data_IF_165022922150
#
_entry.id   IF_165022922150
#
_cell.length_a   1.000
_cell.length_b   1.000
_cell.length_c   1.000
_cell.angle_alpha   90.00
_cell.angle_beta   90.00
_cell.angle_gamma   90.00
#
_symmetry.space_group_name_H-M   'P 1'
#
loop_
_entity.id
_entity.type
_entity.pdbx_description
1 polymer ?
#
# COMPACT_ATOMS: atom_id res chain seq x y z
N UNK A 1 -31.12 57.46 -26.04
CA UNK A 1 -29.94 56.87 -24.78
C UNK A 1 -29.94 55.37 -24.89
N UNK A 2 -28.82 54.83 -25.05
CA UNK A 2 -28.43 53.59 -25.47
C UNK A 2 -27.60 52.95 -24.53
N UNK A 3 -28.63 52.29 -23.12
CA UNK A 3 -28.20 51.54 -22.66
C UNK A 3 -28.08 49.98 -22.56
N UNK A 4 -26.71 49.59 -23.16
CA UNK A 4 -26.17 47.65 -23.30
C UNK A 4 -26.36 47.49 -22.06
N UNK A 5 -26.98 46.49 -21.42
CA UNK A 5 -26.72 45.82 -20.51
C UNK A 5 -25.65 44.24 -20.75
N UNK A 6 -24.46 44.74 -20.83
CA UNK A 6 -23.76 43.26 -21.03
C UNK A 6 -24.25 42.25 -19.49
N UNK A 7 -24.89 41.20 -19.47
CA UNK A 7 -25.20 39.98 -19.19
C UNK A 7 -24.03 39.21 -18.95
N UNK A 8 -22.74 39.39 -18.10
CA UNK A 8 -21.54 38.18 -17.95
C UNK A 8 -22.06 36.82 -17.28
N UNK A 9 -22.47 36.34 -17.30
CA UNK A 9 -22.97 34.52 -16.74
C UNK A 9 -21.34 34.01 -16.81
N UNK A 10 -20.87 34.12 -15.84
CA UNK A 10 -20.03 33.39 -15.24
C UNK A 10 -20.22 31.97 -14.99
N UNK A 11 -19.25 31.18 -15.82
CA UNK A 11 -19.41 29.72 -16.01
C UNK A 11 -18.44 29.14 -14.81
N UNK A 12 -19.23 28.68 -13.76
CA UNK A 12 -18.82 27.46 -12.35
C UNK A 12 -18.08 26.50 -12.84
N UNK A 13 -16.55 26.44 -13.53
CA UNK A 13 -16.32 25.39 -13.40
C UNK A 13 -16.19 24.78 -12.20
N UNK A 14 -16.70 23.71 -12.19
CA UNK A 14 -16.91 22.62 -10.55
C UNK A 14 -15.23 21.75 -10.84
N UNK A 15 -14.04 22.42 -10.36
CA UNK A 15 -12.97 21.44 -10.24
C UNK A 15 -12.90 20.21 -9.62
N UNK A 16 -13.68 18.76 -10.11
CA UNK A 16 -13.89 17.79 -9.26
C UNK A 16 -12.10 17.37 -8.69
N UNK A 17 -11.98 18.28 -7.42
CA UNK A 17 -10.83 17.84 -6.56
C UNK A 17 -10.88 16.51 -5.70
N UNK A 18 -9.84 15.35 -6.97
CA UNK A 18 -10.26 14.04 -5.99
C UNK A 18 -9.07 13.89 -5.16
N UNK A 19 -10.10 14.10 -3.79
CA UNK A 19 -9.45 14.22 -2.65
C UNK A 19 -8.54 12.69 -2.94
N UNK A 20 -6.99 12.77 -3.10
CA UNK A 20 -6.22 11.49 -2.75
C UNK A 20 -7.07 11.16 -0.81
N UNK A 21 -7.33 10.02 -0.94
CA UNK A 21 -7.85 9.17 -0.31
C UNK A 21 -6.69 8.84 1.17
N UNK A 22 -6.93 9.26 1.80
CA UNK A 22 -5.32 8.95 3.04
C UNK A 22 -4.89 7.35 3.00
N UNK A 23 -5.22 6.73 1.98
CA UNK A 23 -4.43 5.31 1.71
C UNK A 23 -3.15 4.65 2.17
N UNK A 24 -3.34 3.99 2.67
CA UNK A 24 -1.96 2.85 3.45
C UNK A 24 -1.12 3.17 2.18
N UNK A 25 0.48 4.01 2.11
CA UNK A 25 1.68 3.92 1.40
C UNK A 25 2.59 2.84 1.56
N UNK A 26 2.79 1.96 1.14
CA UNK A 26 4.00 1.10 0.90
C UNK A 26 5.02 1.96 0.23
N UNK A 27 6.08 1.98 1.38
CA UNK A 27 7.39 2.66 0.58
C UNK A 27 8.34 1.59 0.44
N UNK A 28 8.74 -0.28 0.78
CA UNK A 28 9.54 -0.20 0.35
C UNK A 28 9.13 -2.10 1.17
N UNK A 29 9.57 -2.82 0.71
CA UNK A 29 9.40 -4.40 0.68
C UNK A 29 10.58 -5.06 0.77
N UNK A 30 10.63 -5.92 1.70
CA UNK A 30 12.06 -6.58 1.98
C UNK A 30 11.88 -7.76 2.13
N UNK A 31 12.09 -9.14 0.75
CA UNK A 31 11.67 -10.37 0.82
C UNK A 31 13.28 -11.11 1.41
N UNK A 32 13.15 -12.34 2.00
CA UNK A 32 14.46 -12.85 2.62
C UNK A 32 14.02 -14.61 2.89
N UNK A 33 14.88 -15.44 2.03
CA UNK A 33 14.35 -16.68 2.34
C UNK A 33 15.19 -17.13 3.37
N UNK A 34 14.51 -18.06 4.04
CA UNK A 34 15.00 -18.71 5.41
C UNK A 34 15.39 -19.82 5.07
N UNK A 35 14.60 -21.14 4.80
CA UNK A 35 14.58 -22.61 5.01
C UNK A 35 13.46 -22.88 4.22
N UNK A 36 13.95 -24.08 3.03
CA UNK A 36 12.54 -25.18 2.20
C UNK A 36 11.66 -23.99 2.10
N UNK A 37 11.56 -23.12 1.48
CA UNK A 37 10.91 -22.03 0.51
C UNK A 37 10.35 -21.14 1.65
N UNK A 38 10.60 -21.10 2.56
CA UNK A 38 9.79 -20.70 3.94
C UNK A 38 10.59 -18.49 3.61
N UNK A 39 10.30 -17.77 3.69
CA UNK A 39 10.62 -16.32 3.85
C UNK A 39 10.18 -15.71 5.02
N UNK A 40 11.10 -14.26 5.36
CA UNK A 40 10.83 -13.28 5.93
C UNK A 40 10.52 -12.48 4.67
N UNK A 41 9.40 -11.70 5.41
CA UNK A 41 8.98 -10.30 4.39
C UNK A 41 8.71 -9.32 5.29
N UNK A 42 9.38 -8.46 5.36
CA UNK A 42 9.21 -7.01 5.84
C UNK A 42 8.61 -6.06 5.00
N UNK A 43 7.25 -5.37 5.68
CA UNK A 43 6.99 -3.76 4.70
C UNK A 43 7.10 -2.91 5.63
N UNK A 44 7.64 -1.92 5.12
CA UNK A 44 7.54 -0.39 5.83
C UNK A 44 6.59 0.38 5.06
N UNK A 45 5.73 0.85 6.12
CA UNK A 45 4.57 1.44 5.57
C UNK A 45 4.53 2.73 6.13
N UNK A 46 3.66 3.51 5.17
CA UNK A 46 3.16 5.01 6.05
C UNK A 46 1.69 5.36 5.72
N UNK A 47 0.97 5.92 6.51
CA UNK A 47 -0.33 6.25 6.68
C UNK A 47 -0.63 7.11 7.56
N UNK A 48 -1.63 7.95 6.89
CA UNK A 48 -1.93 9.73 8.10
C UNK A 48 -3.14 8.51 9.51
N UNK A 49 -2.26 7.68 10.28
CA UNK A 49 -3.36 7.30 11.39
C UNK A 49 -3.38 8.40 12.50
N UNK A 50 -4.69 8.40 12.83
CA UNK A 50 -5.46 9.84 13.19
C UNK A 50 -5.81 8.89 15.06
N UNK A 51 -5.61 7.56 14.87
CA UNK A 51 -6.26 6.61 16.58
C UNK A 51 -7.04 5.41 15.87
N UNK A 52 -7.76 5.29 16.89
CA UNK A 52 -8.23 3.60 16.69
C UNK A 52 -9.57 3.70 15.53
N UNK A 53 -9.91 4.55 15.16
CA UNK A 53 -11.14 4.56 13.96
C UNK A 53 -10.38 4.42 12.65
N UNK A 54 -8.82 5.18 12.18
CA UNK A 54 -8.14 5.26 11.29
C UNK A 54 -6.91 4.90 11.49
N UNK A 55 -6.60 3.92 11.51
CA UNK A 55 -5.21 3.90 11.11
C UNK A 55 -4.76 2.46 10.20
N UNK A 56 -3.90 2.30 9.65
CA UNK A 56 -3.27 1.43 9.09
C UNK A 56 -3.51 -0.52 9.81
N UNK A 57 -4.38 -1.61 9.44
CA UNK A 57 -4.84 -2.47 10.68
C UNK A 57 -4.00 -3.36 9.78
N UNK A 58 -3.94 -3.88 8.85
CA UNK A 58 -3.08 -4.79 7.63
C UNK A 58 -2.81 -4.28 6.66
N UNK A 59 -1.95 -5.45 6.06
CA UNK A 59 -0.70 -5.76 5.07
C UNK A 59 -0.57 -7.17 4.40
N UNK A 60 -1.05 -7.49 3.09
CA UNK A 60 -1.09 -8.95 2.84
C UNK A 60 -0.31 -9.23 1.40
N UNK A 61 0.23 -10.09 1.36
CA UNK A 61 1.17 -10.79 0.45
C UNK A 61 -0.30 -11.62 -0.37
N UNK A 62 -0.26 -11.05 -1.66
CA UNK A 62 -1.22 -12.02 -2.90
C UNK A 62 -0.64 -12.79 -4.31
N UNK A 63 -0.92 -13.37 -5.06
CA UNK A 63 -0.17 -13.87 -6.07
C UNK A 63 -0.66 -12.84 -7.22
N UNK A 64 -0.72 -13.36 -8.59
CA UNK A 64 -1.21 -12.65 -9.59
C UNK A 64 -2.75 -12.77 -9.70
N UNK A 65 -3.51 -13.92 -9.27
CA UNK A 65 -4.88 -14.34 -8.80
C UNK A 65 -5.39 -13.50 -7.97
N UNK A 66 -4.93 -12.83 -7.02
CA UNK A 66 -5.38 -12.26 -5.77
C UNK A 66 -5.47 -13.31 -4.87
N UNK A 67 -4.89 -14.45 -4.68
CA UNK A 67 -4.83 -15.46 -3.83
C UNK A 67 -4.18 -14.90 -2.70
N UNK A 68 -4.48 -15.02 -1.20
CA UNK A 68 -3.68 -14.65 -0.28
C UNK A 68 -2.72 -15.62 -0.22
N UNK A 69 -1.43 -14.90 0.14
CA UNK A 69 -0.22 -16.04 0.88
C UNK A 69 0.03 -15.93 1.74
N UNK A 70 -0.45 -14.64 2.38
CA UNK A 70 0.01 -14.53 4.15
C UNK A 70 -0.29 -12.83 4.29
N UNK A 71 -0.61 -12.70 5.28
CA UNK A 71 -1.36 -11.26 5.70
C UNK A 71 -0.51 -11.28 7.44
N UNK A 72 -0.59 -10.33 7.67
CA UNK A 72 -0.17 -9.23 8.58
C UNK A 72 -1.25 -8.48 9.60
N UNK A 73 -1.72 -8.53 10.47
CA UNK A 73 -2.55 -7.58 11.29
C UNK A 73 -1.68 -6.80 11.64
N UNK A 74 -2.33 -5.62 11.80
CA UNK A 74 -1.69 -4.31 12.97
C UNK A 74 -2.59 -4.07 14.00
N UNK A 75 -2.19 -4.45 15.51
CA UNK A 75 -3.07 -4.34 16.05
C UNK A 75 -3.58 -3.32 17.06
N UNK A 76 -2.65 -2.05 16.59
CA UNK A 76 -2.54 -0.27 17.27
C UNK A 76 -2.56 0.56 16.32
N UNK A 77 -2.97 1.72 16.35
CA UNK A 77 -2.29 3.04 15.47
C UNK A 77 -0.78 3.33 15.75
N UNK A 78 -0.19 3.53 14.58
CA UNK A 78 1.54 4.01 14.54
C UNK A 78 1.13 5.95 14.52
N UNK A 79 0.52 6.77 15.42
CA UNK A 79 0.06 7.90 15.08
C UNK A 79 1.74 8.80 15.24
N UNK A 80 2.44 8.24 15.98
CA UNK A 80 4.11 8.67 16.16
C UNK A 80 4.78 8.34 16.28
N UNK A 81 4.61 6.77 15.27
CA UNK A 81 5.61 5.61 14.18
C UNK A 81 5.63 5.98 13.23
N UNK A 82 5.67 6.90 12.14
CA UNK A 82 5.40 7.61 10.82
C UNK A 82 6.71 7.60 10.53
N UNK A 83 7.74 6.77 9.28
CA UNK A 83 6.96 5.09 8.70
C UNK A 83 7.55 4.40 9.59
N UNK A 84 6.71 3.57 9.87
CA UNK A 84 7.08 2.38 10.88
C UNK A 84 7.26 0.63 9.23
N UNK A 85 7.57 0.09 10.50
CA UNK A 85 7.52 -1.73 9.67
C UNK A 85 7.22 -2.81 10.09
N UNK A 86 6.74 -3.51 9.54
CA UNK A 86 6.08 -4.69 10.43
C UNK A 86 6.54 -5.83 9.20
N UNK A 87 7.51 -6.90 9.90
CA UNK A 87 7.72 -8.10 8.98
C UNK A 87 6.22 -9.32 9.59
N UNK A 88 6.11 -10.37 8.69
CA UNK A 88 5.73 -11.28 8.69
C UNK A 88 6.82 -12.71 8.46
N UNK A 89 6.66 -13.22 9.19
CA UNK A 89 7.52 -14.64 8.99
C UNK A 89 6.79 -15.90 8.37
N UNK A 90 7.53 -17.34 8.13
CA UNK A 90 6.84 -18.19 7.61
C UNK A 90 5.94 -17.99 6.41
N UNK A 91 6.39 -17.25 5.55
CA UNK A 91 5.55 -17.03 4.28
C UNK A 91 6.22 -17.99 3.52
N UNK A 92 5.36 -19.02 3.03
CA UNK A 92 5.53 -20.11 2.30
C UNK A 92 5.17 -19.90 0.79
N UNK A 93 6.37 -19.46 -0.13
CA UNK A 93 6.11 -19.28 -1.77
C UNK A 93 6.34 -20.62 -2.45
N UNK A 94 4.98 -20.99 -3.74
CA UNK A 94 5.88 -21.73 -4.38
C UNK A 94 6.63 -21.51 -5.29
N UNK A 95 7.52 -22.78 -5.94
CA UNK A 95 8.68 -22.43 -6.73
C UNK A 95 8.62 -21.32 -8.11
N UNK A 96 7.32 -22.00 -8.13
CA UNK A 96 6.27 -21.28 -9.68
C UNK A 96 6.11 -20.05 -9.74
N UNK A 97 6.06 -19.43 -8.65
CA UNK A 97 5.32 -17.74 -8.07
C UNK A 97 6.39 -17.11 -8.89
N UNK A 98 6.73 -16.54 -9.95
CA UNK A 98 7.60 -15.10 -10.49
C UNK A 98 7.38 -13.78 -9.81
N UNK A 99 6.07 -13.83 -9.56
CA UNK A 99 5.66 -11.89 -8.95
C UNK A 99 4.65 -12.24 -7.96
N UNK A 100 4.51 -11.37 -6.99
CA UNK A 100 3.82 -11.49 -5.58
C UNK A 100 3.49 -9.91 -5.49
N UNK A 101 2.13 -9.20 -4.84
CA UNK A 101 2.40 -8.30 -4.99
C UNK A 101 1.64 -8.15 -2.89
N UNK A 102 2.13 -6.56 -2.79
CA UNK A 102 1.93 -6.00 -1.04
C UNK A 102 0.82 -5.60 -1.23
N UNK A 103 -0.23 -5.88 -0.69
CA UNK A 103 -1.49 -4.84 -0.44
C UNK A 103 -1.50 -4.30 0.95
N UNK A 104 -2.14 -3.07 1.32
CA UNK A 104 -2.19 -2.53 2.34
C UNK A 104 -3.12 -2.17 2.86
N UNK A 105 -4.34 -2.04 3.76
CA UNK A 105 -5.18 -1.35 4.56
C UNK A 105 -5.62 -0.60 5.41
N UNK A 106 -6.48 0.13 5.37
CA UNK A 106 -6.83 1.24 6.88
C UNK A 106 -8.15 0.75 7.04
N UNK A 107 -8.72 1.06 8.70
CA UNK A 107 -9.85 0.81 8.73
C UNK A 107 -10.86 1.71 8.05
N UNK A 108 -10.49 2.55 7.68
CA UNK A 108 -11.47 3.68 7.25
C UNK A 108 -12.25 3.25 5.61
N UNK A 109 -11.15 3.56 5.04
CA UNK A 109 -11.33 3.40 3.21
C UNK A 109 -10.89 2.49 2.78
N UNK A 110 -10.06 1.12 3.63
CA UNK A 110 -10.16 -0.51 2.99
C UNK A 110 -8.66 -0.85 2.80
N UNK A 111 -8.39 -1.44 1.54
CA UNK A 111 -7.45 -1.38 0.42
C UNK A 111 -7.20 -0.58 -0.14
N UNK A 112 -6.04 -0.35 0.37
CA UNK A 112 -5.54 0.33 -0.61
C UNK A 112 -5.22 0.46 -1.83
N UNK A 113 -5.70 1.79 -3.24
CA UNK A 113 -5.72 1.43 -4.85
C UNK A 113 -3.68 1.06 -5.52
N UNK A 114 -3.03 1.28 -4.48
CA UNK A 114 -1.41 0.86 -4.80
C UNK A 114 -1.09 -0.24 -4.16
N UNK A 115 -0.71 -1.25 -4.51
CA UNK A 115 0.17 -2.78 -4.63
C UNK A 115 1.63 -2.26 -5.11
N UNK A 116 2.40 -2.70 -4.17
CA UNK A 116 3.41 -3.07 -4.68
C UNK A 116 3.87 -4.01 -4.89
N UNK A 117 4.66 -4.30 -6.12
CA UNK A 117 4.76 -5.52 -7.21
C UNK A 117 6.45 -5.89 -6.58
N UNK A 118 6.64 -6.97 -6.39
CA UNK A 118 7.55 -7.94 -5.71
C UNK A 118 7.72 -8.88 -7.12
N UNK A 119 9.04 -8.65 -7.93
CA UNK A 119 9.57 -9.90 -9.31
C UNK A 119 10.63 -10.63 -8.18
N UNK A 120 9.85 -11.64 -8.00
CA UNK A 120 10.97 -12.95 -7.31
C UNK A 120 11.85 -13.44 -8.80
N UNK A 121 12.21 -12.95 -9.80
CA UNK A 121 13.00 -13.17 -10.22
C UNK A 121 14.11 -12.35 -10.03
N UNK A 122 13.97 -11.06 -9.58
CA UNK A 122 15.24 -10.80 -9.09
C UNK A 122 15.75 -10.59 -7.68
N UNK A 123 15.35 -11.92 -7.23
CA UNK A 123 16.15 -12.36 -5.90
C UNK A 123 17.72 -12.60 -6.29
N UNK A 124 18.45 -11.96 -5.33
CA UNK A 124 19.60 -12.03 -5.35
C UNK A 124 20.45 -12.88 -4.12
N UNK A 125 21.19 -14.11 -3.84
CA UNK A 125 21.70 -14.18 -2.46
C UNK A 125 20.36 -14.65 -1.61
N UNK A 126 19.09 -14.76 -2.17
CA UNK A 126 18.04 -15.37 -1.22
C UNK A 126 16.89 -14.20 -0.78
N UNK A 127 17.97 -13.02 -1.29
CA UNK A 127 17.05 -11.77 -0.99
C UNK A 127 16.69 -11.01 -2.07
N UNK A 128 15.32 -10.49 -2.17
CA UNK A 128 15.02 -9.20 -3.03
C UNK A 128 14.56 -8.25 -1.67
N UNK A 129 14.84 -6.68 -2.61
CA UNK A 129 14.34 -5.60 -2.08
C UNK A 129 13.79 -4.64 -3.00
N UNK A 130 12.62 -4.09 -2.40
CA UNK A 130 11.90 -3.10 -3.65
C UNK A 130 11.68 -1.85 -2.94
N UNK A 131 11.84 -0.71 -3.30
CA UNK A 131 11.55 0.41 -2.72
C UNK A 131 9.90 1.40 -3.74
N UNK A 132 9.58 1.92 -3.27
CA UNK A 132 8.81 2.84 -3.95
C UNK A 132 9.37 4.25 -4.79
N UNK A 133 9.55 4.60 -5.60
CA UNK A 133 10.08 5.94 -5.68
C UNK A 133 9.23 7.06 -6.03
N UNK A 134 9.47 7.76 -4.84
CA UNK A 134 8.35 8.75 -4.30
C UNK A 134 7.68 9.91 -5.31
#
# INVERSE_FOLDING_TARGET
MKNRMLLAYVLFLATSQTLKANDVEILAAAIVHQSQGEYLVNVKLQHQDTGWEHYADEWRIVDQQGNILGSRTLLHPHVDEQPFTRALSNVRLDHNLTTIFIEAHDKKHGWSKQKLELDLTKMQGGKLIVKTNP
#
